data_IF_921028827058
#
_entry.id   IF_921028827058
#
_cell.length_a   1.000
_cell.length_b   1.000
_cell.length_c   1.000
_cell.angle_alpha   90.00
_cell.angle_beta   90.00
_cell.angle_gamma   90.00
#
_symmetry.space_group_name_H-M   'P 1'
#
loop_
_entity.id
_entity.type
_entity.pdbx_description
1 polymer ?
#
# COMPACT_ATOMS: atom_id res chain seq x y z
N UNK A 1 -14.89 -16.93 -8.71
CA UNK A 1 -13.83 -17.19 -9.54
C UNK A 1 -13.76 -16.07 -10.82
N UNK A 2 -12.84 -15.16 -10.14
CA UNK A 2 -13.34 -13.75 -10.71
C UNK A 2 -11.98 -13.27 -11.80
N UNK A 3 -10.97 -14.01 -11.96
CA UNK A 3 -10.21 -14.24 -12.93
C UNK A 3 -10.07 -15.24 -13.61
N UNK A 4 -10.51 -15.43 -15.03
CA UNK A 4 -9.97 -16.32 -15.29
C UNK A 4 -8.54 -16.80 -15.41
N UNK A 5 -8.20 -17.97 -15.04
CA UNK A 5 -6.60 -17.88 -15.24
C UNK A 5 -5.87 -18.32 -16.67
N UNK A 6 -6.34 -17.73 -17.14
CA UNK A 6 -6.14 -17.77 -18.84
C UNK A 6 -6.35 -16.08 -19.18
N UNK A 7 -6.41 -15.45 -18.43
CA UNK A 7 -6.50 -14.05 -19.55
C UNK A 7 -4.95 -13.56 -19.26
N UNK A 8 -4.83 -13.02 -20.23
CA UNK A 8 -3.32 -12.47 -21.04
C UNK A 8 -3.21 -11.06 -20.42
N UNK A 9 -3.89 -10.52 -20.20
CA UNK A 9 -3.62 -9.42 -19.16
C UNK A 9 -3.64 -10.12 -17.71
N UNK A 10 -4.33 -10.21 -17.67
CA UNK A 10 -3.70 -11.02 -15.49
C UNK A 10 -2.81 -11.67 -15.68
N UNK A 11 -2.04 -12.67 -16.94
CA UNK A 11 -1.03 -13.60 -16.79
C UNK A 11 0.22 -12.13 -16.90
N UNK A 12 -0.04 -11.43 -17.84
CA UNK A 12 1.35 -10.01 -18.15
C UNK A 12 1.53 -9.45 -16.97
N UNK A 13 0.08 -9.20 -15.90
CA UNK A 13 0.37 -8.07 -14.71
C UNK A 13 1.11 -9.08 -13.68
N UNK A 14 0.60 -10.27 -13.39
CA UNK A 14 1.30 -11.26 -12.33
C UNK A 14 2.87 -11.14 -12.89
N UNK A 15 3.10 -11.92 -14.41
CA UNK A 15 4.76 -11.64 -14.76
C UNK A 15 5.71 -10.92 -14.27
N UNK A 16 5.18 -9.87 -14.46
CA UNK A 16 5.73 -8.33 -14.07
C UNK A 16 5.75 -8.19 -12.43
N UNK A 17 4.66 -8.40 -11.45
CA UNK A 17 4.87 -8.18 -10.36
C UNK A 17 5.88 -9.43 -9.43
N UNK A 18 5.74 -10.60 -10.26
CA UNK A 18 6.57 -11.66 -9.72
C UNK A 18 8.04 -10.83 -10.04
N UNK A 19 8.36 -10.55 -11.43
CA UNK A 19 9.66 -10.52 -11.59
C UNK A 19 10.03 -8.97 -10.77
N UNK A 20 9.36 -7.91 -10.99
CA UNK A 20 9.46 -6.51 -9.42
C UNK A 20 9.79 -7.09 -8.06
N UNK A 21 9.00 -7.91 -7.55
CA UNK A 21 9.25 -8.57 -6.36
C UNK A 21 10.32 -9.49 -6.52
N UNK A 22 10.95 -10.10 -7.32
CA UNK A 22 12.42 -11.02 -7.41
C UNK A 22 13.21 -10.05 -7.25
N UNK A 23 13.01 -9.32 -8.56
CA UNK A 23 14.29 -8.01 -8.73
C UNK A 23 14.53 -7.50 -7.33
N UNK A 24 13.21 -7.21 -6.48
CA UNK A 24 13.95 -6.38 -5.25
C UNK A 24 14.12 -7.22 -4.19
N UNK A 25 13.88 -8.66 -4.25
CA UNK A 25 14.47 -8.90 -2.99
C UNK A 25 15.78 -9.66 -3.27
N UNK A 26 16.25 -10.35 -4.08
CA UNK A 26 17.30 -10.68 -4.82
C UNK A 26 18.25 -9.50 -4.87
N UNK A 27 17.97 -8.08 -5.54
CA UNK A 27 18.60 -7.27 -5.52
C UNK A 27 19.21 -6.23 -3.88
N UNK A 28 18.60 -7.29 -2.80
CA UNK A 28 18.54 -6.49 -1.79
C UNK A 28 19.97 -7.32 -0.87
N UNK A 29 20.20 -8.74 -1.59
CA UNK A 29 21.05 -9.59 -1.22
C UNK A 29 22.28 -9.91 -2.20
N UNK A 30 22.04 -9.62 -3.55
CA UNK A 30 23.39 -10.05 -5.08
C UNK A 30 22.73 -9.07 -5.81
N UNK A 31 23.77 -8.67 -6.70
CA UNK A 31 23.61 -7.59 -8.29
C UNK A 31 24.49 -8.03 -9.04
N UNK A 32 24.24 -8.65 -10.42
CA UNK A 32 25.43 -8.76 -11.05
C UNK A 32 27.00 -8.02 -11.06
N UNK A 33 26.76 -6.63 -10.87
CA UNK A 33 27.88 -5.66 -10.89
C UNK A 33 27.98 -5.50 -9.33
N UNK A 34 28.77 -5.25 -8.99
CA UNK A 34 29.01 -4.03 -7.47
C UNK A 34 27.94 -2.51 -7.50
N UNK A 35 27.12 -2.77 -7.28
CA UNK A 35 26.49 -1.45 -7.61
C UNK A 35 27.27 -0.27 -6.80
N UNK A 36 28.33 0.03 -6.46
CA UNK A 36 28.92 1.00 -5.67
C UNK A 36 30.44 1.21 -6.68
N UNK A 37 30.67 0.34 -7.27
CA UNK A 37 32.15 0.28 -8.29
C UNK A 37 32.07 0.89 -9.19
N UNK A 38 33.22 2.49 -8.78
CA UNK A 38 33.60 2.93 -9.77
C UNK A 38 34.41 2.85 -10.95
N UNK A 39 34.11 2.41 -11.83
CA UNK A 39 34.73 2.33 -13.62
C UNK A 39 34.85 3.14 -14.42
N UNK A 40 36.45 4.06 -14.34
CA UNK A 40 36.30 5.47 -15.34
C UNK A 40 36.25 5.31 -16.40
N UNK A 41 36.91 4.47 -17.16
CA UNK A 41 36.80 3.82 -18.47
C UNK A 41 35.54 3.49 -18.90
N UNK A 42 34.68 3.25 -18.29
CA UNK A 42 32.60 3.04 -18.33
C UNK A 42 31.97 4.14 -18.00
N UNK A 43 32.47 5.05 -18.10
CA UNK A 43 31.36 6.30 -17.31
C UNK A 43 30.32 6.67 -19.06
N UNK A 44 28.74 6.72 -18.94
CA UNK A 44 28.14 6.98 -19.82
C UNK A 44 27.80 6.02 -20.72
N UNK A 45 28.46 4.61 -20.58
CA UNK A 45 27.96 3.57 -22.20
C UNK A 45 26.18 3.42 -22.11
N UNK A 46 26.05 3.54 -23.43
CA UNK A 46 24.42 3.04 -23.44
C UNK A 46 24.27 1.52 -22.77
N UNK A 47 22.95 1.35 -23.24
CA UNK A 47 22.25 0.35 -22.46
C UNK A 47 22.84 -1.29 -23.82
N UNK A 48 23.67 -2.10 -23.18
CA UNK A 48 23.80 -3.15 -24.00
C UNK A 48 23.81 -4.62 -23.54
N UNK A 49 24.31 -5.78 -23.83
CA UNK A 49 24.17 -6.75 -23.18
C UNK A 49 24.73 -6.88 -21.87
N UNK A 50 25.68 -6.36 -21.94
CA UNK A 50 27.25 -6.19 -20.53
C UNK A 50 26.03 -5.26 -19.43
N UNK A 51 25.84 -4.48 -20.18
CA UNK A 51 25.27 -2.98 -18.84
C UNK A 51 23.45 -3.06 -19.51
N UNK A 52 22.58 -3.58 -19.15
CA UNK A 52 21.43 -3.76 -19.28
C UNK A 52 20.76 -2.62 -19.50
N UNK A 53 21.09 -1.88 -18.33
CA UNK A 53 20.65 -0.46 -18.41
C UNK A 53 21.90 0.55 -18.33
N UNK A 54 23.13 0.25 -19.68
CA UNK A 54 23.87 1.06 -19.70
C UNK A 54 24.72 1.70 -18.32
N UNK A 55 25.20 2.49 -18.23
CA UNK A 55 26.15 3.05 -17.00
C UNK A 55 25.99 4.62 -16.49
N UNK A 56 26.31 4.92 -14.95
CA UNK A 56 25.81 5.95 -14.94
C UNK A 56 27.44 7.25 -15.05
N UNK A 57 27.04 8.87 -14.46
CA UNK A 57 28.47 9.30 -14.75
C UNK A 57 30.01 9.11 -13.82
N UNK A 58 29.99 7.48 -13.61
CA UNK A 58 30.45 7.42 -12.44
C UNK A 58 31.10 5.92 -12.97
N UNK A 59 30.42 4.89 -14.56
CA UNK A 59 30.79 4.36 -14.80
C UNK A 59 30.00 3.12 -13.67
N UNK A 60 29.01 3.25 -13.28
CA UNK A 60 28.57 2.19 -12.17
C UNK A 60 27.13 1.72 -12.97
N UNK A 61 27.19 0.29 -12.64
CA UNK A 61 25.98 -0.13 -13.60
C UNK A 61 24.52 -0.16 -13.25
N UNK A 62 23.78 0.44 -14.33
CA UNK A 62 22.68 1.37 -13.63
C UNK A 62 21.76 0.05 -13.31
N UNK A 63 21.42 -1.13 -13.87
CA UNK A 63 20.82 -2.22 -13.70
C UNK A 63 20.67 -2.31 -12.27
N UNK A 64 21.87 -3.03 -11.81
CA UNK A 64 22.71 -3.49 -10.45
C UNK A 64 22.01 -2.38 -9.20
N UNK A 65 22.89 -0.82 -9.49
CA UNK A 65 22.02 -0.04 -9.09
C UNK A 65 20.50 -0.03 -8.99
N UNK A 66 19.97 -0.15 -10.00
CA UNK A 66 17.91 -0.55 -9.39
C UNK A 66 17.98 -1.56 -8.96
N UNK A 67 18.37 -2.72 -9.17
CA UNK A 67 17.75 -4.05 -7.91
C UNK A 67 18.29 -3.52 -6.55
N UNK A 68 19.40 -2.98 -6.47
CA UNK A 68 20.01 -2.58 -4.92
C UNK A 68 18.90 -1.48 -4.36
N UNK A 69 18.60 -0.65 -5.30
CA UNK A 69 17.66 0.60 -4.65
C UNK A 69 16.69 -0.23 -4.77
N UNK A 70 15.98 -1.04 -5.37
CA UNK A 70 14.46 -1.48 -5.52
C UNK A 70 14.87 -2.10 -3.63
N UNK A 71 15.48 -2.93 -3.58
CA UNK A 71 15.43 -3.83 -1.85
C UNK A 71 15.37 -2.48 -1.06
N UNK A 72 16.39 -1.48 -0.89
CA UNK A 72 16.45 -0.60 0.14
C UNK A 72 15.16 -0.12 -0.04
N UNK A 73 14.43 0.44 -0.99
CA UNK A 73 13.05 1.21 -0.72
C UNK A 73 11.83 0.35 -0.84
N UNK A 74 12.10 -1.03 -0.85
CA UNK A 74 10.90 -2.36 -0.52
C UNK A 74 11.44 -2.35 1.02
N UNK A 75 12.29 -2.11 1.72
CA UNK A 75 12.90 -2.49 2.89
C UNK A 75 12.33 -1.02 3.72
N UNK A 76 12.55 0.16 3.52
CA UNK A 76 12.27 1.41 3.90
C UNK A 76 10.52 1.22 4.10
N UNK A 77 10.14 0.97 2.97
CA UNK A 77 8.63 1.29 2.71
C UNK A 77 7.80 -0.34 3.76
N UNK A 78 8.30 -1.34 3.60
CA UNK A 78 7.99 -2.32 4.62
C UNK A 78 7.92 -2.28 6.35
N UNK A 79 9.19 -1.13 6.38
CA UNK A 79 9.61 -0.57 8.05
C UNK A 79 8.51 0.56 8.52
N UNK A 80 8.25 1.05 7.65
CA UNK A 80 7.39 2.34 7.75
C UNK A 80 6.27 1.94 8.13
N UNK A 81 5.45 0.77 6.89
CA UNK A 81 3.68 0.16 6.98
C UNK A 81 3.80 -0.62 8.76
N UNK A 82 5.44 -1.19 8.82
CA UNK A 82 5.10 -1.98 10.17
C UNK A 82 5.27 -1.32 11.30
N UNK A 83 6.35 -0.43 10.72
CA UNK A 83 5.84 0.62 12.55
C UNK A 83 4.60 1.70 12.78
N UNK A 84 4.22 1.54 11.69
CA UNK A 84 2.67 3.05 11.46
C UNK A 84 1.55 2.34 11.58
N UNK A 85 1.72 1.49 11.02
CA UNK A 85 0.29 0.15 11.01
C UNK A 85 0.43 -0.79 12.35
N UNK A 86 1.38 -1.16 12.90
CA UNK A 86 1.11 -2.02 14.18
C UNK A 86 0.95 -0.67 15.54
N UNK A 87 1.62 0.62 15.81
CA UNK A 87 1.27 1.60 16.49
C UNK A 87 -0.14 2.50 16.27
N UNK A 88 -0.31 2.35 14.60
CA UNK A 88 -1.78 3.24 14.65
C UNK A 88 -2.70 1.85 14.91
N UNK A 89 -2.42 0.84 14.38
CA UNK A 89 -3.58 -0.45 14.61
C UNK A 89 -3.81 -0.30 16.13
N UNK A 90 -2.97 -0.23 17.16
CA UNK A 90 -3.28 -0.31 18.17
C UNK A 90 -3.76 0.87 19.02
N UNK A 91 -3.66 1.85 18.60
CA UNK A 91 -4.43 3.13 19.04
C UNK A 91 -5.72 3.39 18.51
N UNK A 92 -5.72 3.17 17.30
CA UNK A 92 -7.34 2.58 16.52
C UNK A 92 -8.47 2.08 17.33
N UNK A 93 -7.39 0.41 17.88
CA UNK A 93 -8.09 -0.14 18.44
C UNK A 93 -8.64 -0.15 19.89
N UNK A 94 -7.92 0.83 20.86
CA UNK A 94 -7.98 1.29 21.54
C UNK A 94 -8.97 2.68 21.93
N UNK A 95 -8.94 3.55 20.82
CA UNK A 95 -10.23 4.40 21.00
C UNK A 95 -11.19 3.93 20.29
N UNK A 96 -11.28 2.90 19.24
CA UNK A 96 -12.60 2.78 18.70
C UNK A 96 -13.51 1.64 19.64
N UNK A 97 -12.75 1.19 20.60
CA UNK A 97 -12.83 -0.09 21.37
C UNK A 97 -13.79 0.64 22.83
N UNK A 98 -12.97 1.63 23.85
CA UNK A 98 -13.60 2.29 24.82
C UNK A 98 -14.25 3.39 24.63
N UNK A 99 -13.56 4.66 23.00
CA UNK A 99 -14.52 5.40 23.29
C UNK A 99 -14.08 6.45 24.43
N UNK A 100 -15.15 7.41 24.81
CA UNK A 100 -15.24 8.22 25.73
C UNK A 100 -13.47 9.44 25.41
N UNK A 101 -13.47 9.76 27.04
CA UNK A 101 -12.10 10.59 26.94
C UNK A 101 -10.65 9.98 26.55
N UNK A 102 -10.73 8.41 26.36
CA UNK A 102 -9.50 8.21 25.36
C UNK A 102 -9.65 8.09 23.97
N UNK A 103 -10.90 8.13 23.25
CA UNK A 103 -10.95 8.67 22.30
C UNK A 103 -10.58 9.58 21.73
N UNK A 104 -11.22 10.96 22.75
CA UNK A 104 -11.47 12.22 22.64
C UNK A 104 -9.63 12.21 22.52
N UNK A 105 -9.09 12.03 23.40
CA UNK A 105 -7.43 13.00 23.90
C UNK A 105 -6.73 12.37 22.73
N UNK A 106 -6.75 10.89 22.73
CA UNK A 106 -6.02 10.35 21.25
C UNK A 106 -6.24 10.45 19.90
N UNK A 107 -7.48 10.66 19.57
CA UNK A 107 -7.77 11.44 18.27
C UNK A 107 -7.36 12.83 17.98
N UNK A 108 -7.22 13.75 19.15
CA UNK A 108 -6.79 15.26 18.62
C UNK A 108 -5.33 15.11 18.79
N UNK A 109 -4.61 14.02 19.52
CA UNK A 109 -3.39 13.96 19.37
C UNK A 109 -3.19 13.81 17.82
N UNK A 110 -3.52 12.83 17.63
CA UNK A 110 -3.77 12.03 16.22
C UNK A 110 -4.00 12.95 15.12
N UNK A 111 -5.19 14.01 15.35
CA UNK A 111 -5.43 15.20 14.20
C UNK A 111 -4.62 16.64 14.22
N UNK A 112 -4.11 16.51 15.10
CA UNK A 112 -2.46 17.53 15.36
C UNK A 112 -1.77 17.04 14.16
N UNK A 113 -1.07 15.66 14.67
CA UNK A 113 -0.06 15.13 13.59
C UNK A 113 -0.68 15.09 12.06
N UNK A 114 -2.15 14.62 11.92
CA UNK A 114 -2.54 15.10 10.37
C UNK A 114 -2.97 16.27 9.85
N UNK A 115 -2.87 17.77 10.82
CA UNK A 115 -2.89 18.39 10.36
C UNK A 115 -1.60 19.22 9.20
N UNK A 116 -0.66 18.19 9.64
CA UNK A 116 0.68 18.45 8.52
C UNK A 116 0.50 17.26 7.31
N UNK A 117 0.71 18.14 6.30
CA UNK A 117 1.01 17.04 4.90
C UNK A 117 1.69 15.95 5.85
N UNK A 118 1.68 14.47 4.99
CA UNK A 118 2.43 13.73 5.96
C UNK A 118 3.92 13.99 5.53
N UNK A 119 4.47 13.71 4.30
CA UNK A 119 5.79 14.50 3.80
C UNK A 119 6.34 15.63 4.67
N UNK A 120 5.36 16.58 5.02
CA UNK A 120 6.22 17.47 5.78
C UNK A 120 6.27 17.31 7.07
N UNK A 121 5.38 16.36 7.75
CA UNK A 121 5.74 16.00 9.11
C UNK A 121 6.83 15.19 8.91
N UNK A 122 7.21 14.27 7.73
CA UNK A 122 8.54 13.32 7.82
C UNK A 122 9.39 14.23 7.61
N UNK A 123 9.60 15.66 6.83
CA UNK A 123 10.59 15.97 6.66
C UNK A 123 11.09 16.83 8.27
N UNK A 124 9.98 17.32 9.46
CA UNK A 124 10.47 17.88 10.72
C UNK A 124 11.14 16.56 10.92
N UNK A 125 10.53 15.35 11.29
CA UNK A 125 11.77 14.73 11.85
C UNK A 125 12.43 14.26 11.47
N UNK A 126 12.90 14.23 9.59
CA UNK A 126 14.14 14.13 9.56
C UNK A 126 15.54 15.39 9.79
N UNK A 127 15.11 16.50 9.62
CA UNK A 127 15.55 17.56 9.87
C UNK A 127 16.53 17.80 11.53
N UNK A 128 14.99 16.42 13.07
CA UNK A 128 15.70 16.19 14.47
C UNK A 128 16.85 15.43 14.26
N UNK A 129 16.53 14.07 13.23
CA UNK A 129 17.20 12.79 13.49
C UNK A 129 18.45 12.77 12.19
N UNK A 130 18.60 13.51 11.70
CA UNK A 130 19.76 13.69 10.81
C UNK A 130 19.12 12.42 9.32
N UNK A 131 19.72 12.67 8.50
CA UNK A 131 19.53 11.65 7.14
C UNK A 131 20.21 10.70 7.37
N UNK A 132 19.44 9.47 6.75
CA UNK A 132 19.45 8.02 6.73
C UNK A 132 18.86 7.23 6.36
N UNK A 133 18.61 5.94 5.80
CA UNK A 133 17.65 4.94 5.74
C UNK A 133 16.74 4.78 7.36
N UNK A 134 17.46 4.32 7.99
CA UNK A 134 17.07 4.05 9.53
C UNK A 134 16.01 5.56 10.54
N UNK A 135 16.44 6.64 10.11
CA UNK A 135 15.78 7.88 10.41
C UNK A 135 14.67 8.69 9.33
N UNK A 136 14.61 7.74 8.02
CA UNK A 136 13.62 8.09 7.27
C UNK A 136 12.35 6.73 7.29
N UNK A 137 12.91 5.53 7.72
CA UNK A 137 11.78 4.49 8.27
C UNK A 137 11.16 5.24 9.84
N UNK A 138 11.91 5.61 10.58
CA UNK A 138 11.25 6.34 11.80
C UNK A 138 10.33 7.45 11.68
N UNK A 139 10.88 8.47 11.14
CA UNK A 139 10.12 9.76 10.07
C UNK A 139 8.48 9.00 9.54
N UNK A 140 8.88 8.90 8.32
CA UNK A 140 7.81 8.06 7.88
C UNK A 140 6.99 7.23 8.69
N UNK A 141 7.20 6.24 9.36
CA UNK A 141 6.78 5.40 10.13
C UNK A 141 5.66 6.41 11.64
N UNK A 142 6.25 7.09 11.82
CA UNK A 142 5.80 7.86 12.75
C UNK A 142 4.07 9.01 11.85
N UNK A 143 5.35 9.41 11.00
CA UNK A 143 3.83 10.08 9.90
C UNK A 143 2.67 9.59 9.47
N UNK A 144 2.42 7.71 9.56
CA UNK A 144 2.14 6.69 8.74
C UNK A 144 0.80 6.48 10.00
N UNK A 145 1.25 6.69 11.27
CA UNK A 145 0.37 6.25 12.05
C UNK A 145 -0.91 6.93 12.35
N UNK A 146 -1.15 8.19 11.96
CA UNK A 146 -2.36 8.35 12.37
C UNK A 146 -3.69 7.93 11.27
N UNK A 147 -3.25 7.59 10.03
CA UNK A 147 -4.02 7.10 8.68
C UNK A 147 -4.05 5.94 8.90
N UNK A 148 -3.91 5.01 10.12
CA UNK A 148 -4.02 3.56 10.13
C UNK A 148 -5.24 3.70 11.32
N UNK A 149 -4.59 4.54 12.62
CA UNK A 149 -5.23 4.73 13.37
C UNK A 149 -6.69 5.01 13.47
N UNK A 150 -6.91 6.02 12.30
CA UNK A 150 -8.12 6.65 11.90
C UNK A 150 -8.99 5.31 11.34
N UNK A 151 -7.96 4.51 10.42
CA UNK A 151 -9.24 3.78 9.86
C UNK A 151 -9.62 2.04 10.18
N UNK A 152 -8.55 1.88 11.64
CA UNK A 152 -9.21 0.63 12.58
C UNK A 152 -9.64 1.15 13.84
N UNK A 153 -9.99 2.62 13.96
CA UNK A 153 -10.85 3.06 14.92
C UNK A 153 -12.42 3.19 14.30
N UNK A 154 -12.40 3.80 13.18
CA UNK A 154 -13.90 3.30 12.94
C UNK A 154 -14.36 1.87 12.37
N UNK A 155 -13.25 0.82 12.54
CA UNK A 155 -13.70 -0.39 11.91
C UNK A 155 -13.90 -0.90 13.95
N UNK A 156 -12.97 -0.52 14.51
CA UNK A 156 -13.36 -0.88 16.41
C UNK A 156 -14.66 -0.65 16.65
N UNK A 157 -14.89 0.41 16.23
CA UNK A 157 -16.35 1.27 17.24
C UNK A 157 -17.79 1.25 16.18
N UNK A 158 -17.39 -0.02 14.78
CA UNK A 158 -18.62 -0.45 14.76
C UNK A 158 -18.57 -2.16 14.88
N UNK A 159 -17.50 -2.34 15.49
CA UNK A 159 -17.39 -4.22 15.96
C UNK A 159 -18.25 -3.81 17.50
N UNK A 160 -17.45 -3.12 18.24
CA UNK A 160 -17.70 -2.79 19.48
C UNK A 160 -19.62 -2.77 19.63
N UNK A 161 -20.32 -2.28 18.68
CA UNK A 161 -21.52 -2.13 19.15
C UNK A 161 -22.83 -3.87 18.62
N UNK A 162 -21.65 -4.68 17.88
CA UNK A 162 -22.09 -6.14 17.19
C UNK A 162 -22.25 -7.23 18.39
N UNK A 163 -23.84 -8.00 18.60
CA UNK A 163 -23.91 -8.52 19.23
C UNK A 163 -23.04 -9.97 19.63
N UNK A 164 -21.85 -10.08 18.56
CA UNK A 164 -20.79 -11.55 19.08
C UNK A 164 -20.03 -10.64 20.50
N UNK A 165 -19.68 -9.32 20.41
CA UNK A 165 -18.71 -8.10 21.58
C UNK A 165 -19.70 -8.31 22.48
N UNK A 166 -21.24 -8.23 22.30
CA UNK A 166 -21.94 -7.62 23.32
C UNK A 166 -21.97 -9.24 24.67
N UNK A 167 -22.27 -10.84 23.83
CA UNK A 167 -22.36 -12.01 24.06
C UNK A 167 -21.01 -12.16 24.78
N UNK A 168 -19.90 -12.08 24.38
CA UNK A 168 -18.55 -12.09 24.72
C UNK A 168 -17.92 -11.21 26.41
N UNK A 169 -18.92 -10.23 26.24
CA UNK A 169 -18.91 -9.35 27.54
C UNK A 169 -19.57 -9.92 28.33
N UNK A 170 -21.02 -10.13 28.25
CA UNK A 170 -21.90 -10.82 28.90
C UNK A 170 -21.34 -12.08 29.67
N UNK A 171 -20.51 -13.07 29.00
CA UNK A 171 -19.81 -14.23 29.60
C UNK A 171 -18.40 -13.98 30.65
N UNK A 172 -18.27 -12.82 30.52
CA UNK A 172 -16.66 -12.55 31.52
C UNK A 172 -15.95 -11.86 30.80
N UNK A 173 -15.53 -11.92 29.17
CA UNK A 173 -14.34 -11.89 28.44
C UNK A 173 -13.87 -10.60 29.29
N UNK A 174 -12.35 -10.33 29.04
CA UNK A 174 -11.72 -9.35 29.59
C UNK A 174 -11.76 -8.29 28.45
N UNK A 175 -11.50 -7.12 28.56
CA UNK A 175 -11.31 -6.21 27.13
C UNK A 175 -10.24 -6.62 26.26
N UNK A 176 -9.48 -6.80 26.52
CA UNK A 176 -8.09 -7.26 25.92
C UNK A 176 -7.96 -8.74 25.22
N UNK A 177 -9.18 -9.73 25.97
CA UNK A 177 -9.30 -10.81 25.38
C UNK A 177 -10.48 -10.17 24.01
N UNK A 178 -11.25 -9.23 24.18
CA UNK A 178 -12.33 -8.39 23.42
C UNK A 178 -11.59 -8.07 22.21
N UNK A 179 -10.64 -7.35 22.30
CA UNK A 179 -9.72 -6.53 21.24
C UNK A 179 -8.94 -7.27 20.76
N UNK A 180 -7.99 -7.95 21.42
CA UNK A 180 -7.46 -9.00 20.09
C UNK A 180 -8.01 -10.61 19.26
N UNK A 181 -8.98 -11.18 20.43
CA UNK A 181 -9.07 -12.30 19.71
C UNK A 181 -10.68 -11.84 19.33
N UNK A 182 -11.52 -11.06 19.45
CA UNK A 182 -12.94 -11.05 19.17
C UNK A 182 -12.80 -10.56 18.09
N UNK A 183 -12.24 -9.07 18.14
CA UNK A 183 -12.31 -7.99 17.11
C UNK A 183 -11.23 -7.71 16.28
N UNK A 184 -10.23 -7.57 16.71
CA UNK A 184 -8.78 -7.88 15.75
C UNK A 184 -8.94 -8.85 14.61
N UNK A 185 -9.21 -9.82 14.82
CA UNK A 185 -9.48 -10.89 14.31
C UNK A 185 -10.09 -10.53 12.62
N UNK A 186 -11.58 -9.62 12.99
CA UNK A 186 -12.59 -10.10 12.32
C UNK A 186 -12.12 -8.58 11.33
N UNK A 187 -11.50 -7.53 11.88
CA UNK A 187 -10.75 -5.98 11.19
C UNK A 187 -9.69 -6.16 10.05
N UNK A 188 -9.17 -7.19 9.68
CA UNK A 188 -8.39 -8.10 8.80
C UNK A 188 -9.29 -7.82 7.28
N UNK A 189 -9.99 -7.66 7.08
CA UNK A 189 -10.63 -7.45 5.89
C UNK A 189 -10.58 -6.41 5.70
N UNK A 190 -10.89 -5.34 6.63
CA UNK A 190 -10.36 -3.89 5.82
C UNK A 190 -8.74 -3.32 5.95
N UNK A 191 -8.17 -4.19 7.33
CA UNK A 191 -6.79 -3.89 7.62
C UNK A 191 -5.80 -3.81 6.60
N UNK A 192 -6.22 -5.61 6.29
CA UNK A 192 -5.26 -5.39 5.04
C UNK A 192 -4.66 -4.94 3.82
N UNK A 193 -6.30 -4.75 3.27
CA UNK A 193 -6.04 -3.69 1.55
C UNK A 193 -5.52 -2.08 2.57
N UNK A 194 -5.93 -1.54 3.83
CA UNK A 194 -5.28 -0.35 4.06
C UNK A 194 -3.65 -0.59 4.32
N UNK A 195 -3.48 -1.52 4.82
CA UNK A 195 -1.99 -1.87 4.92
C UNK A 195 -0.74 -1.84 3.66
N UNK A 196 -1.28 -2.40 2.42
CA UNK A 196 -0.94 -2.65 0.84
C UNK A 196 -1.16 -0.91 0.24
N UNK A 197 -2.29 -0.15 0.66
CA UNK A 197 -2.57 1.00 0.23
C UNK A 197 -1.63 1.81 1.19
N UNK A 198 -1.16 1.71 2.07
CA UNK A 198 0.17 2.44 3.21
C UNK A 198 1.41 1.94 2.65
N UNK A 199 1.73 0.95 2.52
CA UNK A 199 2.87 0.11 1.50
C UNK A 199 3.61 0.96 -0.03
N UNK A 200 2.30 1.06 -0.92
CA UNK A 200 2.13 2.17 -1.93
C UNK A 200 2.66 3.54 -1.05
N UNK A 201 1.70 4.13 -0.59
CA UNK A 201 2.12 5.60 -0.19
C UNK A 201 3.55 5.24 0.23
N UNK A 202 3.98 4.33 0.82
CA UNK A 202 5.16 5.09 1.73
C UNK A 202 6.53 4.85 0.66
N UNK A 203 6.29 3.98 -0.01
CA UNK A 203 7.08 3.96 -1.37
C UNK A 203 7.50 4.94 -1.99
N UNK A 204 5.93 5.49 -2.80
CA UNK A 204 6.22 7.03 -3.08
C UNK A 204 6.99 8.25 -2.21
N UNK A 205 6.29 8.11 -0.78
CA UNK A 205 7.04 8.85 0.18
C UNK A 205 8.79 8.86 0.56
N UNK A 206 9.32 7.75 -0.08
CA UNK A 206 10.55 6.93 0.36
C UNK A 206 11.18 7.91 -0.88
N UNK A 207 10.87 7.86 -1.87
CA UNK A 207 11.02 8.17 -3.40
C UNK A 207 11.32 9.11 -3.63
N UNK A 208 9.85 9.86 -3.18
CA UNK A 208 10.04 11.16 -3.04
C UNK A 208 10.84 12.23 -2.00
N UNK A 209 11.11 12.00 -0.71
CA UNK A 209 12.03 12.29 -0.11
C UNK A 209 13.70 11.97 -0.76
N UNK A 210 13.63 10.67 -0.91
CA UNK A 210 15.24 10.70 -1.80
C UNK A 210 15.69 11.35 -2.52
N UNK A 211 14.23 11.76 -3.53
CA UNK A 211 14.86 12.55 -4.79
C UNK A 211 14.56 13.97 -4.23
N UNK A 212 14.48 14.50 -3.18
CA UNK A 212 14.80 16.00 -2.99
C UNK A 212 16.18 15.73 -2.22
N UNK A 213 16.53 14.60 -1.95
CA UNK A 213 18.04 14.77 -1.01
C UNK A 213 18.45 14.50 0.20
N UNK A 214 16.81 14.23 0.52
CA UNK A 214 16.29 14.30 1.89
C UNK A 214 16.14 13.16 3.14
N UNK A 215 16.22 12.25 1.91
CA UNK A 215 15.44 10.72 2.23
C UNK A 215 16.52 9.75 2.17
N UNK A 216 17.00 8.86 1.46
CA UNK A 216 18.62 8.09 1.82
C UNK A 216 19.39 9.08 0.69
N UNK A 217 20.81 8.68 1.79
CA UNK A 217 22.28 9.22 1.31
C UNK A 217 22.74 8.24 1.23
N UNK A 218 24.01 8.23 0.20
CA UNK A 218 25.04 7.42 -0.27
C UNK A 218 25.62 7.10 1.37
N UNK A 219 26.51 5.74 1.48
CA UNK A 219 26.72 4.74 0.42
C UNK A 219 25.16 4.14 0.10
N UNK A 220 24.23 3.80 0.99
CA UNK A 220 22.76 3.49 0.42
C UNK A 220 22.33 4.34 -0.93
N UNK A 221 21.47 2.86 -1.58
CA UNK A 221 20.86 3.33 -2.90
C UNK A 221 19.52 3.34 -2.68
N UNK A 222 19.16 4.49 -3.43
CA UNK A 222 17.14 4.46 -3.23
C UNK A 222 16.97 4.76 -5.15
N UNK A 223 16.12 4.13 -5.23
CA UNK A 223 15.43 4.94 -6.66
C UNK A 223 15.18 6.25 -6.75
N UNK A 224 14.75 6.67 -5.77
CA UNK A 224 14.09 8.32 -5.32
C UNK A 224 15.64 8.81 -5.89
N UNK A 225 16.50 8.60 -4.71
CA UNK A 225 18.11 9.20 -5.85
C UNK A 225 19.02 8.89 -6.54
N UNK A 226 18.62 7.51 -7.27
CA UNK A 226 19.22 7.36 -8.00
C UNK A 226 18.25 8.40 -9.70
N UNK A 227 17.05 8.69 -9.51
CA UNK A 227 16.19 9.46 -10.50
C UNK A 227 16.49 10.58 -9.90
N UNK A 228 17.20 11.67 -8.80
CA UNK A 228 17.66 12.60 -8.46
C UNK A 228 19.09 13.33 -9.29
N UNK A 229 20.10 12.13 -9.28
CA UNK A 229 21.06 11.69 -9.64
C UNK A 229 21.26 12.17 -11.04
N UNK A 230 20.11 11.37 -11.81
CA UNK A 230 20.04 10.87 -13.39
C UNK A 230 19.66 12.45 -13.42
N UNK A 231 18.94 13.65 -13.00
CA UNK A 231 18.55 14.44 -13.48
C UNK A 231 19.78 15.26 -14.66
N UNK A 232 20.59 16.08 -13.54
CA UNK A 232 21.87 16.26 -14.34
C UNK A 232 22.47 15.67 -15.76
N UNK A 233 22.20 14.72 -16.09
CA UNK A 233 22.83 13.96 -16.94
C UNK A 233 21.97 13.42 -18.00
N UNK A 234 20.43 13.99 -18.15
CA UNK A 234 18.92 13.56 -19.03
C UNK A 234 19.32 13.81 -20.21
N UNK A 235 20.08 15.10 -20.88
CA UNK A 235 21.06 15.19 -22.20
C UNK A 235 21.90 13.69 -22.50
N UNK A 236 22.95 13.97 -22.03
CA UNK A 236 23.27 12.90 -22.07
C UNK A 236 23.54 11.56 -21.77
N UNK A 237 22.76 11.08 -20.77
CA UNK A 237 22.24 9.83 -20.53
C UNK A 237 20.73 9.45 -20.54
N UNK A 238 20.26 9.97 -21.50
CA UNK A 238 18.54 9.54 -21.50
C UNK A 238 18.25 8.09 -20.57
N UNK A 239 19.19 6.98 -21.03
CA UNK A 239 18.51 5.81 -20.45
C UNK A 239 18.54 6.01 -19.02
N UNK A 240 19.39 6.62 -18.35
CA UNK A 240 19.88 6.99 -16.76
C UNK A 240 18.26 7.44 -15.99
N UNK A 241 17.65 8.15 -16.85
CA UNK A 241 16.37 8.71 -16.12
C UNK A 241 15.40 8.11 -16.36
N UNK A 242 15.41 7.68 -17.85
CA UNK A 242 14.35 6.55 -18.29
C UNK A 242 13.92 4.87 -17.20
N UNK A 243 15.08 4.41 -17.70
CA UNK A 243 15.12 2.95 -16.73
C UNK A 243 15.13 3.67 -15.20
N UNK A 244 15.74 4.26 -14.68
CA UNK A 244 14.43 4.49 -12.82
C UNK A 244 13.84 4.97 -13.23
N UNK A 245 13.48 5.63 -13.66
CA UNK A 245 11.84 6.40 -13.67
C UNK A 245 10.77 5.05 -14.27
N UNK A 246 11.05 4.20 -15.18
CA UNK A 246 10.19 3.53 -15.66
C UNK A 246 10.14 2.27 -14.62
N UNK A 247 10.90 1.74 -13.92
CA UNK A 247 11.37 0.70 -12.81
C UNK A 247 10.31 1.60 -11.77
N UNK A 248 10.56 2.93 -11.08
CA UNK A 248 9.67 3.48 -10.00
C UNK A 248 8.15 3.15 -10.48
N UNK A 249 7.91 3.49 -11.59
CA UNK A 249 6.65 3.47 -11.98
C UNK A 249 5.68 2.56 -12.40
N UNK A 250 6.19 0.99 -12.67
CA UNK A 250 6.19 -0.38 -12.73
C UNK A 250 6.34 -0.47 -11.13
N UNK A 251 6.82 -0.35 -10.60
CA UNK A 251 6.62 -0.60 -8.67
C UNK A 251 5.44 -0.49 -8.15
N UNK A 252 4.92 1.18 -8.44
CA UNK A 252 3.95 1.32 -8.19
C UNK A 252 2.84 1.33 -8.19
N UNK A 253 2.81 0.85 -9.69
CA UNK A 253 1.70 0.20 -10.45
C UNK A 253 1.24 -1.08 -10.32
N UNK A 254 2.62 -1.70 -9.83
CA UNK A 254 2.16 -3.29 -9.77
C UNK A 254 1.58 -3.23 -8.32
N UNK A 255 1.80 -2.62 -7.13
CA UNK A 255 1.63 -2.27 -5.69
C UNK A 255 -0.13 -2.21 -5.77
N UNK A 256 -0.24 -1.14 -6.39
CA UNK A 256 -1.32 -0.02 -6.60
C UNK A 256 -2.25 -1.19 -7.31
N UNK A 257 -2.00 -2.12 -8.58
CA UNK A 257 -3.12 -3.17 -9.03
C UNK A 257 -3.27 -4.49 -7.96
N UNK A 258 -1.75 -5.02 -7.28
CA UNK A 258 -2.34 -5.82 -6.11
C UNK A 258 -3.30 -5.30 -4.87
N UNK A 259 -3.04 -4.32 -4.35
CA UNK A 259 -4.35 -3.34 -3.71
C UNK A 259 -5.93 -3.36 -4.05
N UNK A 260 -5.50 -3.00 -5.30
CA UNK A 260 -7.15 -3.08 -5.78
C UNK A 260 -7.81 -4.07 -6.42
N UNK A 261 -6.91 -5.89 -6.73
CA UNK A 261 -7.34 -6.32 -6.87
C UNK A 261 -7.83 -7.09 -5.39
N UNK A 262 -7.25 -7.08 -4.17
CA UNK A 262 -7.43 -7.52 -3.38
C UNK A 262 -8.72 -6.98 -2.10
N UNK A 263 -9.27 -5.88 -2.79
CA UNK A 263 -9.97 -4.43 -2.25
C UNK A 263 -11.43 -5.39 -3.41
N UNK A 264 -10.78 -5.40 -4.15
CA UNK A 264 -12.55 -6.27 -5.24
C UNK A 264 -12.87 -7.21 -4.91
N UNK A 265 -11.47 -8.26 -4.54
CA UNK A 265 -11.85 -10.04 -4.45
C UNK A 265 -12.52 -9.87 -2.91
N UNK A 266 -12.24 -8.75 -1.94
CA UNK A 266 -13.11 -8.66 -0.88
C UNK A 266 -14.39 -8.26 -0.79
N UNK A 267 -14.81 -7.52 -1.97
CA UNK A 267 -15.86 -6.80 -1.92
C UNK A 267 -16.84 -8.05 -2.68
N UNK A 268 -16.40 -8.93 -3.76
CA UNK A 268 -17.12 -9.89 -4.40
C UNK A 268 -17.43 -11.34 -3.38
N UNK A 269 -16.59 -11.50 -2.56
CA UNK A 269 -16.57 -12.60 -1.87
C UNK A 269 -17.44 -12.26 -0.58
N UNK A 270 -18.00 -11.13 -0.51
CA UNK A 270 -19.05 -10.63 0.62
C UNK A 270 -18.21 -10.16 2.04
N UNK A 271 -18.37 -8.97 2.12
CA UNK A 271 -18.04 -9.19 3.84
C UNK A 271 -19.25 -10.37 4.55
N UNK A 272 -18.84 -11.16 4.95
CA UNK A 272 -19.83 -12.29 5.37
C UNK A 272 -19.60 -11.94 6.77
N UNK A 273 -20.92 -10.55 6.81
CA UNK A 273 -21.22 -9.96 8.30
C UNK A 273 -22.30 -11.15 8.99
N UNK A 274 -21.75 -12.31 9.14
CA UNK A 274 -22.40 -13.01 9.74
C UNK A 274 -23.88 -12.17 10.38
N UNK A 275 -24.97 -12.45 10.36
CA UNK A 275 -26.29 -11.78 10.84
C UNK A 275 -27.10 -10.88 10.77
N UNK A 276 -27.09 -10.22 9.59
CA UNK A 276 -27.89 -9.15 9.35
C UNK A 276 -28.55 -9.65 7.91
N UNK A 277 -29.65 -9.91 7.72
CA UNK A 277 -30.43 -10.85 7.03
C UNK A 277 -30.76 -9.40 6.56
N UNK A 278 -30.82 -8.67 5.48
CA UNK A 278 -31.24 -7.60 4.80
C UNK A 278 -32.04 -8.04 3.79
N UNK A 279 -33.50 -6.96 3.77
CA UNK A 279 -34.51 -7.64 2.56
C UNK A 279 -34.27 -6.23 1.80
N UNK A 280 -34.22 -6.92 0.63
CA UNK A 280 -34.01 -5.50 -0.06
C UNK A 280 -35.31 -5.83 -1.43
N UNK A 281 -36.18 -4.80 -1.41
CA UNK A 281 -37.74 -4.91 -2.58
C UNK A 281 -37.04 -4.47 -3.72
N UNK A 282 -37.26 -5.53 -4.82
CA UNK A 282 -36.43 -4.96 -5.78
C UNK A 282 -37.88 -4.86 -7.23
N UNK A 283 -38.07 -4.24 -7.44
CA UNK A 283 -39.51 -3.45 -8.86
C UNK A 283 -39.01 -5.14 -9.80
N UNK A 284 -40.09 -5.95 -10.37
CA UNK A 284 -39.90 -6.87 -11.39
C UNK A 284 -40.11 -5.98 -12.92
N UNK A 285 -38.73 -6.39 -13.38
CA UNK A 285 -38.23 -5.56 -14.04
C UNK A 285 -37.36 -4.53 -14.70
N UNK A 286 -36.68 -4.92 -13.00
CA UNK A 286 -35.92 -3.42 -12.84
C UNK A 286 -34.16 -4.02 -13.69
N UNK A 287 -33.46 -3.24 -14.36
CA UNK A 287 -32.27 -2.82 -15.10
C UNK A 287 -31.14 -3.93 -13.76
N UNK A 288 -30.22 -4.22 -14.29
CA UNK A 288 -28.76 -4.71 -13.42
C UNK A 288 -28.36 -3.52 -13.00
N UNK A 289 -28.47 -2.28 -13.47
CA UNK A 289 -28.19 -0.83 -12.82
C UNK A 289 -29.33 -0.35 -11.30
N UNK A 290 -30.53 -0.15 -11.71
CA UNK A 290 -31.18 -0.35 -10.68
C UNK A 290 -31.24 -0.94 -9.29
N UNK A 291 -30.74 -2.64 -9.40
CA UNK A 291 -30.66 -3.29 -8.62
C UNK A 291 -29.00 -3.15 -7.77
N UNK A 292 -28.28 -2.69 -8.51
CA UNK A 292 -27.02 -2.46 -8.14
C UNK A 292 -26.94 -0.66 -7.19
N UNK A 293 -28.18 -0.29 -7.47
CA UNK A 293 -28.02 0.97 -6.52
C UNK A 293 -29.16 0.48 -5.34
N UNK A 294 -30.18 -0.13 -5.42
CA UNK A 294 -30.71 -0.28 -4.32
C UNK A 294 -30.39 -1.57 -3.42
N UNK A 295 -29.34 -2.10 -3.74
CA UNK A 295 -28.24 -2.92 -3.24
C UNK A 295 -27.10 -2.30 -2.33
N UNK A 296 -27.10 -0.86 -3.19
CA UNK A 296 -25.50 -0.06 -2.38
C UNK A 296 -26.81 0.63 -1.05
N UNK A 297 -28.00 1.26 -1.19
CA UNK A 297 -28.61 1.66 -0.73
C UNK A 297 -29.08 1.04 0.64
N UNK A 298 -29.14 -0.30 0.63
CA UNK A 298 -29.57 -1.48 1.66
C UNK A 298 -28.19 -1.99 2.07
N UNK A 299 -27.05 -1.13 1.76
CA UNK A 299 -25.88 -1.28 2.89
C UNK A 299 -24.91 -2.73 2.16
N UNK A 300 -25.54 -3.90 0.96
CA UNK A 300 -25.19 -4.71 0.87
C UNK A 300 -24.09 -4.85 0.29
N UNK A 301 -23.59 -3.85 -0.94
CA UNK A 301 -22.44 -3.34 -1.94
C UNK A 301 -21.66 -2.00 -1.45
N UNK A 302 -20.85 -2.04 -1.48
CA UNK A 302 -19.99 -0.84 -1.53
C UNK A 302 -19.81 0.04 -3.20
N UNK A 303 -19.76 -0.62 -4.42
CA UNK A 303 -19.67 -0.16 -5.15
C UNK A 303 -20.31 -0.85 -6.53
N UNK A 304 -21.78 -0.28 -7.05
CA UNK A 304 -22.71 -0.52 -7.88
C UNK A 304 -22.12 -0.84 -9.36
N UNK A 305 -20.61 0.10 -9.39
CA UNK A 305 -19.95 0.33 -10.64
C UNK A 305 -19.22 -1.06 -11.14
N UNK A 306 -18.73 -1.92 -10.03
CA UNK A 306 -18.24 -3.28 -10.11
C UNK A 306 -19.11 -4.05 -10.20
N UNK A 307 -20.40 -4.20 -9.01
CA UNK A 307 -21.00 -4.82 -9.41
C UNK A 307 -22.03 -5.06 -10.45
N UNK A 308 -22.12 -4.23 -11.13
CA UNK A 308 -23.13 -4.08 -12.95
C UNK A 308 -21.43 -4.53 -13.87
N UNK A 309 -20.31 -4.36 -13.36
CA UNK A 309 -19.49 -4.78 -14.34
C UNK A 309 -18.97 -6.51 -14.50
N UNK A 310 -19.44 -7.05 -12.64
CA UNK A 310 -19.22 -8.33 -12.44
C UNK A 310 -20.69 -9.10 -13.55
N UNK A 311 -21.79 -8.69 -13.25
CA UNK A 311 -23.03 -9.41 -13.34
C UNK A 311 -22.64 -9.08 -14.82
N UNK A 312 -22.47 -8.84 -15.18
CA UNK A 312 -22.32 -8.59 -16.87
C UNK A 312 -21.34 -9.02 -17.83
N UNK A 313 -19.98 -9.62 -16.62
CA UNK A 313 -19.26 -10.58 -17.23
C UNK A 313 -19.34 -11.90 -16.80
N UNK A 314 -20.48 -12.51 -16.19
CA UNK A 314 -20.66 -13.61 -15.96
C UNK A 314 -22.03 -14.08 -16.38
N UNK A 315 -22.64 -12.72 -17.25
CA UNK A 315 -23.74 -13.28 -18.44
C UNK A 315 -25.11 -13.35 -17.22
N UNK A 316 -24.96 -13.28 -16.08
CA UNK A 316 -26.16 -13.23 -14.96
C UNK A 316 -27.23 -11.47 -15.20
N UNK A 317 -26.72 -11.24 -16.53
CA UNK A 317 -27.74 -9.86 -16.26
C UNK A 317 -29.14 -10.20 -16.72
N UNK A 318 -29.18 -11.44 -17.36
CA UNK A 318 -30.85 -12.13 -17.75
C UNK A 318 -31.52 -12.98 -16.58
N UNK A 319 -30.42 -13.43 -15.40
CA UNK A 319 -31.02 -13.93 -14.59
C UNK A 319 -31.48 -13.22 -13.39
N UNK A 320 -30.40 -11.95 -13.26
CA UNK A 320 -31.37 -10.74 -12.36
C UNK A 320 -32.41 -10.05 -12.80
N UNK A 321 -33.36 -10.41 -13.48
CA UNK A 321 -34.82 -9.81 -14.42
C UNK A 321 -35.61 -10.35 -13.78
N UNK A 322 -35.80 -10.40 -12.72
CA UNK A 322 -36.91 -10.72 -12.06
C UNK A 322 -37.58 -9.83 -10.93
#
# INVERSE_FOLDING_TARGET
MLLKKNDRSFRIGLTIAVIMAAMALIGYVWTPYDPTAIVGSQKFLPPSLHHLFGTDSFGRDIFSRVMAGMGTTFFISLCTVLIGGTVGTLIGAFTGYFGGVVDEVLMRINDALTAFPNILLALVFIAMLGFGKYNVILALGVAFIPSFARVVRAEFARHRAMNYVKSARLMGASHLRIIFRHILPNTWGVLLPALIIGFNNAVLAEASMSYLGIGVAPPDISLGYMLSESQSYMIKAPWYVLCTGLVIVLLILVLAAGGCLLAIRKEINGSASAGKTVSVSIQQGSGVGTIANALKEAGVIKFPRLFRWYVGKQGAAAKLQY
#
